data_IF_255195117579
#
_entry.id   IF_255195117579
#
_cell.length_a   1.000
_cell.length_b   1.000
_cell.length_c   1.000
_cell.angle_alpha   90.00
_cell.angle_beta   90.00
_cell.angle_gamma   90.00
#
_symmetry.space_group_name_H-M   'P 1'
#
loop_
_entity.id
_entity.type
_entity.pdbx_description
1 polymer ?
#
# COMPACT_ATOMS: atom_id res chain seq x y z
N UNK A 1 -16.39 39.66 -10.09
CA UNK A 1 -15.22 39.02 -9.54
C UNK A 1 -15.23 37.28 -8.91
N UNK A 2 -14.79 36.27 -9.00
CA UNK A 2 -15.03 35.00 -8.67
C UNK A 2 -13.73 34.19 -8.65
N UNK A 3 -13.27 33.72 -7.81
CA UNK A 3 -12.03 33.38 -7.96
C UNK A 3 -12.28 31.42 -8.73
N UNK A 4 -12.22 31.65 -9.94
CA UNK A 4 -12.26 30.16 -10.63
C UNK A 4 -11.38 28.86 -10.05
N UNK A 5 -11.97 27.98 -9.15
CA UNK A 5 -11.21 26.73 -8.20
C UNK A 5 -11.02 25.75 -9.52
N UNK A 6 -9.37 26.23 -9.91
CA UNK A 6 -9.10 25.01 -10.61
C UNK A 6 -8.46 23.75 -9.80
N UNK A 7 -9.91 23.06 -9.56
CA UNK A 7 -9.37 21.44 -9.67
C UNK A 7 -9.39 20.79 -10.24
N UNK A 8 -7.75 20.81 -11.03
CA UNK A 8 -7.42 20.09 -11.83
C UNK A 8 -7.89 18.99 -11.48
N UNK A 9 -8.67 17.94 -12.55
CA UNK A 9 -9.25 16.92 -12.47
C UNK A 9 -7.88 15.85 -12.51
N UNK A 10 -7.90 15.57 -11.45
CA UNK A 10 -6.71 13.93 -11.94
C UNK A 10 -7.38 13.46 -12.65
N UNK A 11 -7.11 12.79 -14.08
CA UNK A 11 -7.39 12.23 -14.51
C UNK A 11 -7.00 10.83 -14.63
N UNK A 12 -8.05 9.91 -14.16
CA UNK A 12 -8.24 8.29 -14.21
C UNK A 12 -7.71 7.73 -15.32
N UNK A 13 -6.39 7.75 -15.32
CA UNK A 13 -5.91 7.69 -16.82
C UNK A 13 -4.05 7.00 -16.72
N UNK A 14 -3.78 5.59 -16.79
CA UNK A 14 -2.38 5.34 -16.60
C UNK A 14 -1.92 4.52 -15.22
N UNK A 15 -3.02 3.52 -14.65
CA UNK A 15 -2.15 2.51 -13.97
C UNK A 15 -1.18 1.19 -14.52
N UNK A 16 -1.12 1.82 -15.59
CA UNK A 16 0.24 0.97 -16.53
C UNK A 16 1.50 1.77 -16.48
N UNK A 17 2.39 1.19 -15.67
CA UNK A 17 3.76 1.10 -15.97
C UNK A 17 4.42 1.85 -14.20
N UNK A 18 5.23 0.91 -13.92
CA UNK A 18 5.95 1.46 -12.89
C UNK A 18 7.48 1.99 -14.04
N UNK A 19 6.97 3.08 -14.44
CA UNK A 19 8.12 3.42 -15.15
C UNK A 19 9.21 4.03 -15.04
N UNK A 20 9.60 4.19 -13.48
CA UNK A 20 10.53 4.84 -12.77
C UNK A 20 11.10 4.39 -11.33
N UNK A 21 10.57 2.80 -11.52
CA UNK A 21 11.58 2.35 -10.08
C UNK A 21 12.74 3.22 -10.21
N UNK A 22 13.35 4.37 -9.06
CA UNK A 22 14.40 4.60 -9.13
C UNK A 22 15.34 3.35 -8.33
N UNK A 23 16.65 2.93 -8.41
CA UNK A 23 17.40 2.15 -7.79
C UNK A 23 17.26 1.62 -6.68
N UNK A 24 16.84 2.49 -5.77
CA UNK A 24 16.74 2.80 -4.23
C UNK A 24 15.13 1.89 -3.98
N UNK A 25 14.20 2.19 -4.89
CA UNK A 25 12.70 1.93 -4.48
C UNK A 25 12.52 0.40 -5.12
N UNK A 26 13.22 -0.52 -5.67
CA UNK A 26 13.08 -1.45 -6.60
C UNK A 26 13.97 -2.73 -5.54
N UNK A 27 14.51 -2.16 -4.21
CA UNK A 27 15.41 -2.80 -3.14
C UNK A 27 14.62 -3.73 -2.46
N UNK A 28 14.85 -5.20 -2.83
CA UNK A 28 14.22 -6.23 -2.15
C UNK A 28 13.91 -6.13 -0.44
N UNK A 29 15.47 -5.48 -0.10
CA UNK A 29 15.82 -5.58 1.58
C UNK A 29 14.39 -4.07 1.99
N UNK A 30 14.22 -3.47 1.22
CA UNK A 30 13.29 -2.63 1.77
C UNK A 30 11.99 -2.75 1.10
N UNK A 31 11.56 -3.59 0.90
CA UNK A 31 9.85 -4.07 0.65
C UNK A 31 10.26 -5.45 1.72
N UNK A 32 11.12 -5.94 1.97
CA UNK A 32 11.10 -7.22 3.21
C UNK A 32 10.58 -6.46 4.85
N UNK A 33 11.30 -4.97 4.44
CA UNK A 33 10.84 -3.95 6.18
C UNK A 33 9.56 -3.52 6.08
N UNK A 34 9.43 -3.09 4.82
CA UNK A 34 7.96 -2.62 4.92
C UNK A 34 6.72 -3.59 5.29
N UNK A 35 7.22 -4.86 4.65
CA UNK A 35 6.46 -6.02 4.61
C UNK A 35 5.79 -6.63 5.92
N UNK A 36 7.53 -6.78 6.57
CA UNK A 36 7.77 -7.26 8.25
C UNK A 36 7.42 -6.19 8.93
N UNK A 37 7.37 -4.85 8.57
CA UNK A 37 6.47 -3.54 9.60
C UNK A 37 5.39 -3.53 9.88
N UNK A 38 4.54 -3.92 8.33
CA UNK A 38 3.38 -3.94 8.48
C UNK A 38 2.40 -5.36 8.68
N UNK A 39 3.59 -6.81 8.33
CA UNK A 39 2.53 -8.07 9.17
C UNK A 39 2.78 -7.53 10.98
N UNK A 40 4.05 -7.15 11.51
CA UNK A 40 4.28 -7.27 12.53
C UNK A 40 3.04 -5.94 13.91
N UNK A 41 2.35 -4.74 12.63
CA UNK A 41 1.93 -4.02 13.34
C UNK A 41 0.10 -4.92 13.06
N UNK A 42 -0.55 -5.94 12.25
CA UNK A 42 -1.16 -6.43 12.03
C UNK A 42 -1.34 -7.43 12.98
N UNK A 43 -0.36 -8.12 13.61
CA UNK A 43 -0.20 -9.18 14.43
C UNK A 43 -0.67 -8.46 16.09
N UNK A 44 -0.12 -7.54 16.12
CA UNK A 44 -0.81 -6.99 17.58
C UNK A 44 -2.28 -6.09 17.08
N UNK A 45 -2.92 -6.23 16.08
CA UNK A 45 -4.45 -5.47 16.03
C UNK A 45 -3.96 -3.50 16.09
N UNK A 46 -2.77 -3.52 15.50
CA UNK A 46 -2.15 -1.77 15.52
C UNK A 46 -2.34 -1.25 13.83
N UNK A 47 -3.31 -1.11 13.97
CA UNK A 47 -3.41 -0.25 12.27
C UNK A 47 -2.02 0.53 11.59
N UNK A 48 -1.33 0.63 10.70
CA UNK A 48 -0.50 0.93 10.55
C UNK A 48 -0.76 1.85 9.10
N UNK A 49 -0.19 3.13 8.93
CA UNK A 49 -0.60 3.62 7.67
C UNK A 49 0.65 3.85 6.86
N UNK A 50 0.38 4.77 6.05
CA UNK A 50 2.24 5.25 4.81
C UNK A 50 2.51 6.10 5.43
N UNK A 51 1.72 6.99 6.69
CA UNK A 51 2.72 7.84 7.46
C UNK A 51 3.55 7.63 8.54
N UNK A 52 2.82 6.21 9.02
CA UNK A 52 3.86 5.37 10.44
C UNK A 52 4.88 4.50 9.89
N UNK A 53 5.21 4.29 8.38
CA UNK A 53 6.25 4.12 8.28
C UNK A 53 7.64 4.24 8.34
N UNK A 54 7.67 5.67 8.34
CA UNK A 54 9.19 5.99 8.62
C UNK A 54 10.11 5.85 9.73
N UNK A 55 9.05 5.79 10.88
CA UNK A 55 8.79 5.68 12.47
C UNK A 55 9.18 4.12 12.62
N UNK A 56 8.53 3.49 12.22
CA UNK A 56 8.69 2.17 12.30
C UNK A 56 10.52 1.27 11.44
N UNK A 57 10.23 1.95 10.35
CA UNK A 57 11.57 1.11 9.34
C UNK A 57 12.74 2.23 8.97
N UNK A 58 13.38 3.23 10.16
CA UNK A 58 14.30 4.55 9.64
C UNK A 58 14.05 4.90 7.84
N UNK A 59 12.70 4.77 7.26
CA UNK A 59 12.88 4.95 5.79
C UNK A 59 12.45 6.40 5.48
N UNK A 60 13.10 7.48 4.95
CA UNK A 60 12.07 8.32 4.28
C UNK A 60 10.92 8.45 3.73
N UNK A 61 10.10 8.98 4.02
CA UNK A 61 8.52 9.03 3.52
C UNK A 61 8.83 8.91 2.37
N UNK A 62 9.66 9.56 1.51
CA UNK A 62 9.78 8.95 -0.40
C UNK A 62 9.91 7.60 -0.18
N UNK A 63 10.85 6.80 0.26
CA UNK A 63 10.93 5.64 0.09
C UNK A 63 10.14 4.41 0.49
N UNK A 64 9.60 4.88 1.78
CA UNK A 64 8.03 4.22 1.91
C UNK A 64 6.92 3.95 1.27
N UNK A 65 6.77 5.60 0.63
CA UNK A 65 5.42 5.37 -0.19
C UNK A 65 5.58 4.45 -1.34
N UNK A 66 7.16 4.81 -2.01
CA UNK A 66 7.16 4.60 -3.39
C UNK A 66 7.27 2.87 -3.23
N UNK A 67 8.24 2.60 -1.78
CA UNK A 67 7.84 0.76 -1.32
C UNK A 67 6.60 0.13 -1.24
N UNK A 68 5.22 0.83 -0.69
CA UNK A 68 4.25 1.06 -0.52
C UNK A 68 3.49 0.59 -1.77
N UNK A 69 3.52 1.72 -2.79
CA UNK A 69 3.44 1.31 -4.24
C UNK A 69 3.59 0.31 -4.90
N UNK A 70 4.76 0.01 -5.68
CA UNK A 70 5.62 -1.37 -5.69
C UNK A 70 4.89 -2.95 -5.00
N UNK A 71 4.56 -2.52 -4.25
CA UNK A 71 3.67 -4.03 -3.10
C UNK A 71 2.15 -3.97 -3.08
N UNK A 72 1.95 -2.96 -3.45
CA UNK A 72 0.48 -2.40 -3.69
C UNK A 72 0.06 -3.35 -5.29
N UNK A 73 1.34 -2.82 -6.62
CA UNK A 73 1.16 -3.48 -7.90
C UNK A 73 1.18 -4.81 -7.63
N UNK A 74 1.80 -5.34 -7.23
CA UNK A 74 2.77 -6.80 -6.35
C UNK A 74 1.41 -7.55 -6.29
N UNK A 75 0.33 -6.64 -5.63
CA UNK A 75 -0.68 -7.77 -4.77
C UNK A 75 0.05 -7.89 -3.41
N UNK A 76 0.66 -7.41 -3.09
CA UNK A 76 1.56 -7.67 -1.92
C UNK A 76 0.97 -7.10 -0.27
N UNK A 77 0.55 -5.71 -0.62
CA UNK A 77 -0.29 -4.66 0.09
C UNK A 77 -1.38 -4.55 -0.20
N UNK A 78 -2.34 -4.04 0.43
CA UNK A 78 -3.44 -3.74 -0.12
C UNK A 78 -3.80 -2.44 1.06
N UNK A 79 -4.14 -1.15 0.22
CA UNK A 79 -4.58 0.08 0.96
C UNK A 79 -5.63 0.03 1.07
N UNK A 80 -6.19 0.22 2.39
CA UNK A 80 -7.83 0.39 2.74
C UNK A 80 -8.36 1.63 3.97
N UNK A 81 -9.45 1.82 3.64
CA UNK A 81 -10.02 2.75 4.53
C UNK A 81 -10.15 1.98 6.22
N UNK A 82 -10.41 2.64 7.22
CA UNK A 82 -10.24 2.51 8.44
C UNK A 82 -11.06 3.36 9.19
N UNK A 83 -12.43 3.50 9.60
CA UNK A 83 -13.14 3.82 10.22
C UNK A 83 -12.51 4.84 11.51
N UNK A 84 -11.76 4.25 12.15
CA UNK A 84 -11.28 4.96 13.23
C UNK A 84 -9.91 5.66 12.87
N UNK A 85 -9.47 5.57 11.82
CA UNK A 85 -8.08 6.25 11.78
C UNK A 85 -8.40 7.80 11.09
N UNK A 86 -7.65 8.88 11.04
CA UNK A 86 -7.65 10.22 10.82
C UNK A 86 -7.39 10.47 9.13
N UNK A 87 -6.95 9.28 9.27
CA UNK A 87 -6.31 9.22 7.50
C UNK A 87 -6.46 8.11 6.85
N UNK A 88 -7.14 8.22 5.58
CA UNK A 88 -7.18 6.85 5.07
C UNK A 88 -5.89 6.66 4.21
N UNK A 89 -5.68 5.27 3.94
CA UNK A 89 -4.78 4.80 3.66
C UNK A 89 -3.96 3.72 5.12
N UNK A 90 -4.43 2.88 5.40
CA UNK A 90 -4.00 1.65 6.39
C UNK A 90 -3.45 0.86 5.46
N UNK A 91 -2.42 0.04 5.88
CA UNK A 91 -1.83 -0.46 4.68
C UNK A 91 -2.23 -2.35 5.78
N UNK A 92 -2.30 -3.58 4.60
CA UNK A 92 -2.58 -4.89 5.08
C UNK A 92 -1.75 -5.22 4.14
N UNK A 93 -1.44 -6.35 4.72
CA UNK A 93 -0.59 -7.72 4.36
C UNK A 93 -1.76 -8.26 3.02
N UNK A 94 -1.59 -8.66 1.83
CA UNK A 94 -2.72 -8.92 0.88
C UNK A 94 -2.57 -10.81 1.58
N UNK A 95 -3.92 -11.44 1.62
CA UNK A 95 -4.14 -12.52 2.15
C UNK A 95 -3.99 -13.23 0.89
N UNK A 96 -3.20 -14.50 0.41
CA UNK A 96 -3.25 -15.00 -0.96
C UNK A 96 -4.48 -15.44 -1.25
N UNK A 97 -5.40 -14.89 -2.24
CA UNK A 97 -6.59 -15.53 -2.74
C UNK A 97 -6.74 -16.96 -2.05
N UNK A 98 -7.84 -17.02 -1.19
CA UNK A 98 -7.66 -18.92 -1.05
C UNK A 98 -8.61 -19.17 -2.51
N UNK A 99 -8.15 -20.49 -2.85
CA UNK A 99 -8.94 -21.05 -3.84
C UNK A 99 -10.32 -21.61 -3.52
N UNK A 100 -10.78 -20.72 -2.88
CA UNK A 100 -12.06 -21.68 -2.18
C UNK A 100 -13.21 -21.83 -3.30
N UNK A 101 -12.78 -22.31 -4.31
CA UNK A 101 -13.34 -22.78 -5.43
C UNK A 101 -13.02 -24.27 -6.05
N UNK A 102 -12.77 -24.86 -5.25
CA UNK A 102 -12.57 -26.38 -5.02
C UNK A 102 -14.03 -27.42 -4.31
N UNK A 103 -14.92 -26.91 -4.09
CA UNK A 103 -15.87 -27.76 -3.34
C UNK A 103 -17.53 -27.66 -3.80
N UNK A 104 -17.76 -26.99 -4.83
CA UNK A 104 -18.89 -27.01 -5.73
C UNK A 104 -19.12 -27.97 -6.38
N UNK A 105 -18.55 -28.64 -7.22
CA UNK A 105 -18.61 -29.70 -8.10
C UNK A 105 -18.43 -31.55 -8.12
N UNK A 106 -19.06 -31.82 -6.64
CA UNK A 106 -19.15 -33.28 -6.03
C UNK A 106 -19.99 -33.06 -5.27
N UNK A 107 -21.37 -33.16 -5.72
CA UNK A 107 -22.65 -33.61 -5.34
C UNK A 107 -23.65 -33.74 -6.32
#
# INVERSE_FOLDING_TARGET
MTPENHLQQIHDGEFASCGSCSFDTCCPKIHDLVLSAVRHAQARDKPMTVWDLPNATDLTLKAAYAAVRNLECERLLVIGDWSGHPFDAVLAVAEPASDTNRHQRAA
#
